data_IF_403687349267
#
_entry.id   IF_403687349267
#
_cell.length_a   1.000
_cell.length_b   1.000
_cell.length_c   1.000
_cell.angle_alpha   90.00
_cell.angle_beta   90.00
_cell.angle_gamma   90.00
#
_symmetry.space_group_name_H-M   'P 1'
#
loop_
_entity.id
_entity.type
_entity.pdbx_description
1 polymer ?
#
# COMPACT_ATOMS: atom_id res chain seq x y z
N UNK A 1 -6.71 -16.93 -26.85
CA UNK A 1 -5.14 -16.19 -26.02
C UNK A 1 -5.55 -14.67 -25.74
N UNK A 2 -6.14 -13.93 -27.17
CA UNK A 2 -6.70 -12.76 -27.30
C UNK A 2 -7.89 -12.45 -27.00
N UNK A 3 -8.48 -13.12 -26.69
CA UNK A 3 -9.81 -12.66 -25.39
C UNK A 3 -9.79 -13.15 -23.89
N UNK A 4 -9.01 -13.85 -23.61
CA UNK A 4 -8.46 -13.95 -22.20
C UNK A 4 -7.74 -13.05 -22.11
N UNK A 5 -6.98 -12.08 -22.55
CA UNK A 5 -5.98 -10.90 -22.56
C UNK A 5 -6.80 -9.89 -22.22
N UNK A 6 -8.02 -9.94 -23.03
CA UNK A 6 -8.95 -8.52 -23.08
C UNK A 6 -10.11 -8.87 -22.21
N UNK A 7 -10.22 -9.76 -21.30
CA UNK A 7 -11.18 -10.47 -20.25
C UNK A 7 -10.48 -9.98 -18.86
N UNK A 8 -8.77 -10.32 -18.46
CA UNK A 8 -8.09 -9.69 -17.47
C UNK A 8 -7.95 -8.41 -17.46
N UNK A 9 -7.55 -7.55 -18.61
CA UNK A 9 -7.29 -6.25 -18.72
C UNK A 9 -8.38 -5.35 -18.40
N UNK A 10 -9.93 -5.95 -18.69
CA UNK A 10 -11.42 -5.78 -18.75
C UNK A 10 -11.66 -5.77 -16.96
N UNK A 11 -11.25 -6.63 -16.59
CA UNK A 11 -11.64 -6.55 -14.56
C UNK A 11 -10.83 -6.07 -14.07
N UNK A 12 -9.71 -5.88 -14.35
CA UNK A 12 -8.30 -4.96 -13.47
C UNK A 12 -8.62 -3.69 -13.79
N UNK A 13 -9.32 -2.93 -15.44
CA UNK A 13 -9.78 -1.77 -15.13
C UNK A 13 -11.28 -1.65 -14.65
N UNK A 14 -12.02 -2.28 -14.42
CA UNK A 14 -13.53 -2.14 -13.40
C UNK A 14 -13.11 -2.19 -12.36
N UNK A 15 -12.29 -2.91 -11.74
CA UNK A 15 -11.70 -2.99 -10.49
C UNK A 15 -11.18 -1.59 -10.22
N UNK A 16 -9.78 -1.26 -10.69
CA UNK A 16 -9.27 0.32 -10.77
C UNK A 16 -10.25 1.80 -10.66
N UNK A 17 -11.11 1.52 -11.36
CA UNK A 17 -12.17 2.68 -11.58
C UNK A 17 -13.07 2.87 -10.33
N UNK A 18 -13.14 1.31 -10.00
CA UNK A 18 -14.31 1.17 -8.93
C UNK A 18 -13.23 1.32 -7.24
N UNK A 19 -12.06 0.90 -7.27
CA UNK A 19 -11.41 1.17 -6.29
C UNK A 19 -10.87 2.32 -6.01
N UNK A 20 -10.40 2.98 -7.24
CA UNK A 20 -9.65 4.55 -6.86
C UNK A 20 -11.06 5.76 -7.37
N UNK A 21 -12.26 5.30 -7.21
CA UNK A 21 -13.27 6.56 -7.20
C UNK A 21 -12.77 7.43 -6.13
N UNK A 22 -12.72 7.35 -5.06
CA UNK A 22 -12.38 8.36 -3.46
C UNK A 22 -10.89 8.55 -4.30
N UNK A 23 -10.42 8.24 -4.67
CA UNK A 23 -9.09 8.77 -4.46
C UNK A 23 -8.67 9.75 -5.45
N UNK A 24 -9.08 9.61 -6.42
CA UNK A 24 -9.56 10.79 -7.85
C UNK A 24 -9.92 12.02 -7.27
N UNK A 25 -10.72 12.08 -6.49
CA UNK A 25 -11.63 12.89 -5.93
C UNK A 25 -10.97 13.56 -4.50
N UNK A 26 -10.39 12.66 -3.86
CA UNK A 26 -9.42 13.62 -2.82
C UNK A 26 -8.19 13.66 -3.13
N UNK A 27 -6.98 13.14 -3.99
CA UNK A 27 -5.59 13.85 -4.62
C UNK A 27 -5.67 14.48 -5.47
N UNK A 28 -6.69 14.45 -6.64
CA UNK A 28 -6.86 15.06 -7.70
C UNK A 28 -6.03 14.66 -8.81
N UNK A 29 -4.95 13.30 -8.88
CA UNK A 29 -4.33 12.51 -9.52
C UNK A 29 -4.77 11.65 -10.20
N UNK A 30 -4.50 11.46 -11.12
CA UNK A 30 -4.93 10.32 -12.26
C UNK A 30 -4.49 9.02 -11.68
N UNK A 31 -5.34 7.94 -11.33
CA UNK A 31 -5.10 6.12 -11.16
C UNK A 31 -5.95 5.63 -12.20
N UNK A 32 -5.08 4.66 -12.92
CA UNK A 32 -5.80 3.50 -13.75
C UNK A 32 -4.90 1.92 -13.28
N UNK A 33 -5.29 0.74 -13.79
CA UNK A 33 -5.53 -0.39 -13.75
C UNK A 33 -3.76 -1.28 -13.40
N UNK A 34 -2.45 0.12 -14.06
CA UNK A 34 -1.33 0.21 -14.23
C UNK A 34 -0.57 0.86 -13.18
N UNK A 35 -0.97 1.60 -12.12
CA UNK A 35 -0.68 2.53 -11.53
C UNK A 35 0.08 1.59 -10.18
N UNK A 36 1.40 1.89 -10.30
CA UNK A 36 2.29 1.20 -9.04
C UNK A 36 2.24 2.37 -7.89
N UNK A 37 2.94 1.53 -6.51
CA UNK A 37 3.18 2.61 -5.18
C UNK A 37 4.35 4.10 -6.21
N UNK A 38 5.35 3.42 -7.16
CA UNK A 38 6.27 4.44 -7.30
C UNK A 38 6.06 5.22 -8.26
N UNK A 39 4.27 5.62 -8.59
CA UNK A 39 4.22 6.17 -9.89
C UNK A 39 3.37 7.11 -8.78
N UNK A 40 2.93 6.95 -7.32
CA UNK A 40 2.70 8.21 -6.90
C UNK A 40 3.13 9.37 -6.61
N UNK A 41 2.04 10.41 -6.23
CA UNK A 41 2.99 11.71 -6.04
C UNK A 41 3.68 11.93 -4.50
N UNK A 42 5.00 12.19 -4.28
CA UNK A 42 5.18 12.39 -2.79
C UNK A 42 4.03 12.71 -1.35
N UNK A 43 2.75 13.98 -1.95
CA UNK A 43 2.12 14.13 -1.41
C UNK A 43 0.88 13.31 -0.96
N UNK A 44 0.91 12.33 -2.07
CA UNK A 44 -0.53 11.02 -2.48
C UNK A 44 0.18 10.23 -1.18
N UNK A 45 1.58 9.55 -1.58
CA UNK A 45 2.53 8.66 -0.50
C UNK A 45 2.17 8.97 0.62
N UNK A 46 2.38 10.54 0.51
CA UNK A 46 2.74 10.53 2.81
C UNK A 46 1.31 11.03 3.00
N UNK A 47 0.53 11.00 2.31
CA UNK A 47 -0.92 10.95 3.05
C UNK A 47 -1.13 9.42 3.37
N UNK A 48 -1.01 8.15 2.68
CA UNK A 48 -1.46 7.04 2.87
C UNK A 48 -0.49 6.44 3.63
N UNK A 49 0.62 6.97 4.14
CA UNK A 49 1.56 6.13 5.13
C UNK A 49 1.23 7.31 6.09
N UNK A 50 0.70 8.45 6.26
CA UNK A 50 0.22 8.93 7.92
C UNK A 50 -0.63 7.80 8.49
N UNK A 51 -0.64 7.59 9.73
CA UNK A 51 -1.57 7.52 10.46
C UNK A 51 -2.39 7.93 11.07
N UNK A 52 -3.48 7.01 10.54
CA UNK A 52 -4.95 8.27 11.01
C UNK A 52 -6.16 7.13 10.59
N UNK A 53 -7.55 7.56 11.11
CA UNK A 53 -8.79 7.11 10.73
C UNK A 53 -9.21 7.06 9.70
N UNK A 54 -9.26 8.33 9.35
CA UNK A 54 -9.16 9.13 7.92
C UNK A 54 -8.48 8.21 6.77
N UNK A 55 -7.37 7.96 6.54
CA UNK A 55 -6.42 7.45 5.93
C UNK A 55 -6.60 5.84 6.07
N UNK A 56 -7.30 5.32 6.72
CA UNK A 56 -7.11 3.79 6.90
C UNK A 56 -8.44 3.93 6.17
N UNK A 57 -9.40 4.72 5.85
CA UNK A 57 -10.67 4.47 5.56
C UNK A 57 -10.39 4.53 4.07
N UNK A 58 -9.60 5.44 3.13
CA UNK A 58 -8.91 5.40 1.90
C UNK A 58 -8.31 4.26 1.16
N UNK A 59 -7.79 3.20 2.30
CA UNK A 59 -7.44 1.67 1.83
C UNK A 59 -9.01 1.28 2.28
N UNK A 60 -10.13 1.50 2.67
CA UNK A 60 -11.21 0.54 2.61
C UNK A 60 -12.22 0.61 1.68
N UNK A 61 -12.21 2.18 1.43
CA UNK A 61 -12.46 2.40 -0.08
C UNK A 61 -12.02 1.70 -1.33
N UNK A 62 -10.46 1.63 -1.32
CA UNK A 62 -10.08 0.83 -2.36
C UNK A 62 -10.25 -0.54 -2.33
N UNK A 63 -9.88 -1.30 -1.27
CA UNK A 63 -10.51 -2.71 -0.94
C UNK A 63 -11.86 -3.11 -1.44
N UNK A 64 -13.14 -2.60 -1.10
CA UNK A 64 -14.24 -2.78 -1.19
C UNK A 64 -14.05 -1.99 -2.38
N UNK A 65 -13.89 -1.35 -3.03
CA UNK A 65 -14.17 -0.47 -4.59
C UNK A 65 -14.10 -1.79 -5.87
N UNK A 66 -12.51 -2.38 -5.03
CA UNK A 66 -11.88 -3.32 -6.03
C UNK A 66 -12.20 -4.27 -6.33
N UNK A 67 -13.15 -4.95 -4.81
CA UNK A 67 -13.67 -6.33 -5.18
C UNK A 67 -15.30 -5.74 -5.06
N UNK A 68 -15.74 -4.86 -5.94
CA UNK A 68 -17.11 -5.02 -5.33
C UNK A 68 -17.74 -4.48 -4.69
N UNK A 69 -17.49 -4.08 -3.29
CA UNK A 69 -18.47 -4.48 -2.21
C UNK A 69 -19.09 -2.81 -1.76
N UNK A 70 -18.66 -1.59 -2.83
CA UNK A 70 -19.33 -1.02 -2.82
C UNK A 70 -18.34 0.22 -1.37
N UNK A 71 -18.60 1.43 -0.67
CA UNK A 71 -17.96 2.02 -0.22
C UNK A 71 -17.84 2.02 1.56
N UNK A 72 -16.81 2.33 2.00
CA UNK A 72 -16.65 2.11 3.26
C UNK A 72 -17.47 2.88 4.29
N UNK A 73 -18.61 3.41 3.67
CA UNK A 73 -20.05 4.12 4.12
C UNK A 73 -20.61 2.57 4.65
N UNK A 74 -20.75 1.34 3.56
CA UNK A 74 -20.77 0.18 4.60
C UNK A 74 -20.51 -0.06 5.24
N UNK A 75 -19.00 -0.43 5.72
CA UNK A 75 -18.72 -0.96 6.69
C UNK A 75 -18.78 -0.44 7.88
N UNK A 76 -18.93 0.91 8.04
CA UNK A 76 -19.40 2.01 9.25
C UNK A 76 -20.67 1.86 9.38
N UNK A 77 -21.55 1.43 8.74
CA UNK A 77 -23.17 1.44 9.05
C UNK A 77 -23.45 -0.26 9.49
N UNK A 78 -22.39 -1.33 9.83
CA UNK A 78 -22.52 -2.41 10.36
C UNK A 78 -23.13 -3.10 9.00
N UNK A 79 -23.12 -3.01 7.72
CA UNK A 79 -24.21 -3.46 6.49
C UNK A 79 -22.91 -4.42 6.12
N UNK A 80 -22.16 -4.88 6.54
CA UNK A 80 -21.11 -6.76 6.15
C UNK A 80 -21.23 -6.90 7.40
N UNK A 81 -21.47 -9.07 6.56
CA UNK A 81 -20.87 -9.61 7.53
C UNK A 81 -19.11 -9.47 8.36
N UNK A 82 -19.15 -10.03 9.84
CA UNK A 82 -18.31 -9.63 10.69
C UNK A 82 -16.64 -10.02 9.75
N UNK A 83 -17.02 -11.42 8.87
CA UNK A 83 -15.89 -12.54 8.70
C UNK A 83 -15.13 -11.41 7.14
N UNK A 84 -16.17 -10.97 6.46
CA UNK A 84 -15.80 -9.85 5.31
C UNK A 84 -15.18 -8.25 5.66
N UNK A 85 -15.48 -8.58 6.86
CA UNK A 85 -14.88 -7.02 7.57
C UNK A 85 -13.37 -6.85 8.39
N UNK A 86 -13.27 -8.17 8.65
CA UNK A 86 -11.84 -8.72 9.03
C UNK A 86 -11.16 -8.99 7.76
N UNK A 87 -11.35 -9.80 7.09
CA UNK A 87 -10.91 -9.31 5.52
C UNK A 87 -10.56 -8.36 4.99
N UNK A 88 -11.51 -7.03 4.93
CA UNK A 88 -11.22 -6.16 4.08
C UNK A 88 -10.01 -5.37 5.31
N UNK A 89 -10.13 -5.49 6.66
CA UNK A 89 -9.05 -4.96 7.49
C UNK A 89 -7.76 -5.22 6.84
N UNK A 90 -7.65 -6.75 7.10
CA UNK A 90 -6.04 -7.55 7.13
C UNK A 90 -5.79 -7.15 5.12
N UNK A 91 -6.59 -6.93 4.43
CA UNK A 91 -6.03 -6.11 3.36
C UNK A 91 -5.63 -5.03 3.31
N UNK A 92 -6.45 -4.29 4.29
CA UNK A 92 -6.33 -2.74 3.97
C UNK A 92 -4.87 -2.54 5.24
N UNK A 93 -4.73 -3.32 5.55
CA UNK A 93 -3.24 -3.03 6.52
C UNK A 93 -2.19 -3.75 6.24
N UNK A 94 -2.49 -4.41 5.22
CA UNK A 94 -1.32 -5.24 4.32
C UNK A 94 -0.65 -4.56 3.27
N UNK A 95 -1.49 -3.46 2.76
CA UNK A 95 -1.41 -2.39 1.52
C UNK A 95 -0.41 -1.56 2.15
N UNK A 96 -1.09 -0.86 3.53
CA UNK A 96 -0.20 -0.04 3.93
C UNK A 96 1.20 0.24 4.43
N UNK A 97 1.31 -1.41 4.88
CA UNK A 97 3.16 -1.58 5.31
C UNK A 97 3.51 -1.60 3.53
N UNK A 98 2.90 -1.82 2.92
CA UNK A 98 3.42 -1.55 1.14
C UNK A 98 3.82 -0.24 0.91
N UNK A 99 2.48 0.65 1.51
CA UNK A 99 2.58 1.91 0.80
C UNK A 99 3.76 2.43 1.94
N UNK A 100 3.92 2.25 3.31
CA UNK A 100 5.16 2.46 4.37
C UNK A 100 6.12 2.45 3.85
N UNK A 101 6.54 0.57 3.35
CA UNK A 101 8.13 0.68 2.44
C UNK A 101 8.69 0.95 1.30
N UNK A 102 6.96 1.78 0.74
CA UNK A 102 7.52 2.74 -0.81
C UNK A 102 8.28 3.83 0.28
N UNK A 103 7.70 4.49 0.92
CA UNK A 103 8.16 5.69 2.06
C UNK A 103 9.90 5.93 2.20
N UNK A 104 10.40 4.27 2.76
CA UNK A 104 11.24 3.40 3.34
C UNK A 104 12.65 4.15 2.05
N UNK A 105 11.62 2.80 0.47
CA UNK A 105 12.35 3.01 -0.02
C UNK A 105 12.52 4.23 -0.85
N UNK A 106 11.99 4.91 -0.76
CA UNK A 106 11.99 6.54 -1.27
C UNK A 106 13.38 7.09 -0.71
N UNK A 107 13.28 7.10 0.53
CA UNK A 107 14.17 7.79 1.60
C UNK A 107 15.73 6.60 1.55
N UNK A 108 15.79 5.77 0.72
CA UNK A 108 16.80 4.81 0.02
C UNK A 108 17.03 4.39 1.19
N UNK A 109 16.35 4.08 2.55
CA UNK A 109 16.60 3.02 3.68
C UNK A 109 16.41 1.29 3.31
N UNK A 110 15.62 1.19 2.63
CA UNK A 110 15.39 -0.05 2.11
C UNK A 110 15.81 -0.35 0.82
N UNK A 111 16.02 -1.70 0.01
CA UNK A 111 16.45 -1.94 -1.33
C UNK A 111 15.35 -2.20 -1.97
N UNK A 112 14.73 -1.80 -3.57
CA UNK A 112 14.24 -1.96 -4.05
C UNK A 112 13.47 -3.60 -4.74
N UNK A 113 12.34 -3.98 -3.51
CA UNK A 113 11.61 -5.04 -4.45
C UNK A 113 10.76 -5.56 -5.26
N UNK A 114 11.70 -6.69 -5.77
CA UNK A 114 11.17 -7.16 -7.33
C UNK A 114 9.50 -7.01 -7.49
N UNK A 115 8.78 -6.72 -6.33
CA UNK A 115 7.35 -6.74 -6.28
C UNK A 115 6.82 -5.61 -6.22
N UNK A 116 7.63 -4.29 -6.10
CA UNK A 116 7.68 -2.89 -6.45
C UNK A 116 6.84 -2.30 -7.72
N UNK A 117 7.01 -3.31 -8.49
CA UNK A 117 6.45 -2.96 -9.58
C UNK A 117 5.25 -3.73 -10.08
N UNK A 118 4.26 -3.86 -8.95
CA UNK A 118 3.08 -4.31 -9.04
C UNK A 118 2.19 -3.50 -8.88
N UNK A 119 1.17 -3.59 -10.02
CA UNK A 119 -0.09 -2.21 -9.79
C UNK A 119 -0.83 -2.47 -8.56
N UNK A 120 -1.23 -1.04 -7.95
CA UNK A 120 -2.01 -1.81 -6.47
C UNK A 120 -3.09 -2.10 -6.25
N UNK A 121 -3.92 -1.87 -7.79
CA UNK A 121 -5.25 -2.87 -7.50
C UNK A 121 -4.80 -4.62 -7.23
N UNK A 122 -3.81 -4.82 -8.22
CA UNK A 122 -3.06 -6.62 -8.26
C UNK A 122 -2.65 -6.92 -7.02
N UNK A 123 -1.68 -5.73 -6.16
CA UNK A 123 -1.53 -5.70 -4.73
C UNK A 123 -2.94 -6.09 -4.28
N UNK A 124 -3.78 -5.15 -4.18
CA UNK A 124 -5.03 -5.88 -3.26
C UNK A 124 -5.85 -6.75 -3.78
N UNK A 125 -5.90 -7.07 -5.19
CA UNK A 125 -6.43 -8.72 -5.26
C UNK A 125 -5.66 -10.05 -4.98
N UNK A 126 -4.20 -9.79 -4.55
CA UNK A 126 -3.43 -10.69 -4.26
C UNK A 126 -3.57 -10.77 -2.64
N UNK A 127 -3.37 -9.50 -2.04
CA UNK A 127 -3.64 -9.59 -0.46
C UNK A 127 -5.26 -9.93 -0.36
N UNK A 128 -6.55 -10.03 -0.68
CA UNK A 128 -7.35 -10.37 -0.94
C UNK A 128 -7.42 -11.74 -1.17
N UNK A 129 -6.89 -12.63 -1.77
CA UNK A 129 -6.72 -13.75 -2.34
C UNK A 129 -5.89 -14.47 -1.03
N UNK A 130 -4.29 -14.22 -0.50
CA UNK A 130 -3.47 -14.53 -0.15
C UNK A 130 -3.64 -14.70 1.50
N UNK A 131 -4.15 -13.55 1.78
CA UNK A 131 -4.48 -12.93 3.32
C UNK A 131 -2.77 -12.95 4.20
N UNK A 132 -2.90 -13.79 5.19
CA UNK A 132 -1.85 -13.43 5.90
C UNK A 132 -0.64 -14.02 5.08
N UNK A 133 -0.68 -14.80 3.90
CA UNK A 133 0.48 -15.28 2.99
C UNK A 133 1.38 -13.58 2.30
N UNK A 134 0.59 -12.94 2.15
CA UNK A 134 0.55 -11.68 1.26
C UNK A 134 1.90 -11.01 2.07
N UNK A 135 2.82 -10.93 1.86
CA UNK A 135 3.91 -9.93 1.97
C UNK A 135 4.82 -10.23 3.20
N UNK A 136 4.86 -11.60 3.26
CA UNK A 136 5.52 -12.52 4.44
C UNK A 136 7.30 -12.17 4.15
N UNK A 137 7.56 -11.73 2.95
CA UNK A 137 8.92 -10.92 2.53
C UNK A 137 9.09 -9.82 2.92
N UNK A 138 9.71 -9.42 3.79
CA UNK A 138 10.03 -7.95 4.19
C UNK A 138 11.00 -7.01 3.09
N UNK A 139 10.95 -6.19 2.96
CA UNK A 139 12.01 -5.68 2.11
C UNK A 139 13.36 -5.36 2.97
N UNK A 140 14.64 -5.59 2.48
CA UNK A 140 15.87 -5.94 2.55
C UNK A 140 15.92 -4.32 3.09
N UNK A 141 17.08 -3.73 4.38
CA UNK A 141 17.09 -3.08 4.65
C UNK A 141 18.68 -2.57 4.09
N UNK A 142 19.41 -1.71 3.58
CA UNK A 142 20.27 -1.56 3.08
C UNK A 142 21.69 -1.20 4.29
N UNK A 143 22.67 -1.74 3.50
CA UNK A 143 23.50 -1.91 4.25
C UNK A 143 24.33 -0.58 5.11
N UNK A 144 23.92 1.13 4.28
CA UNK A 144 24.71 2.08 4.18
C UNK A 144 23.72 2.38 5.67
N UNK A 145 22.72 1.96 6.36
CA UNK A 145 21.50 2.53 6.90
C UNK A 145 22.26 1.91 8.70
N UNK A 146 22.21 2.98 9.75
CA UNK A 146 23.19 2.93 10.61
C UNK A 146 22.48 1.60 11.17
N UNK A 147 21.19 1.08 11.07
CA UNK A 147 20.38 0.28 11.73
C UNK A 147 20.57 -1.18 11.28
N UNK A 148 21.40 -1.32 10.10
CA UNK A 148 21.66 -2.65 9.42
C UNK A 148 22.58 -3.73 10.28
N UNK A 149 23.31 -3.22 10.80
CA UNK A 149 24.31 -4.86 11.77
C UNK A 149 23.54 -5.23 12.82
N UNK A 150 22.18 -4.36 13.62
CA UNK A 150 21.57 -4.81 14.01
C UNK A 150 20.54 -6.00 13.15
N UNK A 151 19.70 -4.88 12.48
CA UNK A 151 18.64 -5.75 11.47
C UNK A 151 19.70 -7.30 10.80
N UNK A 152 20.68 -7.51 10.19
CA UNK A 152 21.02 -8.39 9.30
C UNK A 152 20.85 -9.72 10.66
N UNK A 153 20.98 -9.53 11.87
CA UNK A 153 21.11 -10.61 12.47
C UNK A 153 19.97 -11.50 12.86
N UNK A 154 19.19 -10.78 12.56
CA UNK A 154 17.43 -11.19 13.04
C UNK A 154 17.36 -12.40 12.03
N UNK A 155 16.11 -13.25 12.81
CA UNK A 155 15.39 -14.09 11.70
C UNK A 155 14.25 -13.25 10.96
N UNK A 156 13.69 -13.99 9.96
CA UNK A 156 12.77 -13.10 8.90
C UNK A 156 11.26 -12.65 9.54
N UNK A 157 11.12 -12.82 10.80
CA UNK A 157 9.77 -12.75 11.66
C UNK A 157 10.19 -11.23 12.25
N UNK A 158 11.78 -11.33 12.81
CA UNK A 158 11.97 -10.55 13.71
C UNK A 158 12.36 -9.33 12.67
N UNK A 159 12.53 -9.57 11.23
CA UNK A 159 13.40 -8.57 10.45
C UNK A 159 11.69 -7.75 10.21
N UNK A 160 10.70 -8.38 9.83
CA UNK A 160 9.55 -7.52 9.70
C UNK A 160 9.28 -6.62 10.67
N UNK A 161 8.96 -7.12 12.08
CA UNK A 161 8.90 -6.44 13.39
C UNK A 161 9.90 -5.06 13.57
N UNK A 162 11.15 -5.23 13.17
CA UNK A 162 11.86 -4.40 12.85
C UNK A 162 11.80 -2.98 12.24
N UNK A 163 11.96 -3.64 11.04
CA UNK A 163 11.58 -2.79 9.93
C UNK A 163 9.83 -1.75 10.27
N UNK A 164 9.18 -2.26 10.78
CA UNK A 164 7.93 -2.00 11.15
C UNK A 164 7.81 -0.75 12.68
N UNK A 165 9.06 -1.02 13.19
CA UNK A 165 9.35 -0.05 14.17
C UNK A 165 9.98 1.23 13.55
N UNK A 166 10.75 0.75 12.77
CA UNK A 166 11.10 2.04 11.49
C UNK A 166 10.34 2.89 10.79
N UNK A 167 9.33 3.09 10.86
CA UNK A 167 7.94 3.43 9.70
C UNK A 167 7.59 4.81 10.64
N UNK A 168 7.52 5.28 11.74
CA UNK A 168 7.41 6.36 12.34
C UNK A 168 8.65 6.86 12.02
N UNK A 169 9.61 6.73 12.26
CA UNK A 169 10.83 7.52 12.03
C UNK A 169 11.39 8.25 10.38
N UNK A 170 10.69 6.89 9.45
CA UNK A 170 10.69 6.95 7.73
C UNK A 170 9.40 8.11 7.10
N UNK A 171 8.44 8.31 8.01
CA UNK A 171 7.51 8.62 7.51
C UNK A 171 7.68 10.35 8.27
N UNK A 172 8.07 10.41 9.21
CA UNK A 172 8.71 11.94 9.64
C UNK A 172 9.53 12.44 8.38
N UNK A 173 10.48 11.37 8.52
CA UNK A 173 11.44 12.06 7.16
C UNK A 173 11.33 12.36 5.93
N UNK A 174 10.11 11.46 5.36
CA UNK A 174 9.96 11.63 4.47
C UNK A 174 8.70 13.29 4.28
N UNK A 175 8.13 12.92 5.51
CA UNK A 175 7.26 14.48 5.34
C UNK A 175 8.19 16.11 5.29
N UNK A 176 9.32 16.13 5.83
CA UNK A 176 9.97 17.18 6.30
C UNK A 176 10.65 17.33 4.75
N UNK A 177 10.85 15.95 4.19
CA UNK A 177 11.41 15.98 2.36
C UNK A 177 10.24 16.48 1.66
N UNK A 178 9.00 16.64 2.04
CA UNK A 178 8.08 16.80 1.14
C UNK A 178 7.45 18.69 1.47
N UNK A 179 8.02 18.48 2.74
CA UNK A 179 7.56 20.25 3.02
C UNK A 179 8.54 21.04 2.61
N UNK A 180 9.31 20.60 2.90
CA UNK A 180 10.63 21.33 3.00
C UNK A 180 11.56 20.37 1.58
N UNK A 181 11.50 20.94 0.44
CA UNK A 181 12.27 20.37 -0.84
C UNK A 181 13.48 21.72 -0.44
N UNK A 182 14.54 21.18 -0.53
CA UNK A 182 15.67 21.63 -0.51
C UNK A 182 15.84 22.08 -1.99
N UNK A 183 16.45 23.83 -1.99
CA UNK A 183 16.30 24.23 -3.42
C UNK A 183 17.68 22.73 -4.08
N UNK A 184 17.53 22.90 -4.47
CA UNK A 184 18.36 22.34 -6.48
C UNK A 184 19.35 23.27 -6.34
#
# INVERSE_FOLDING_TARGET
>A
MAEIINLSHFRSKVAADQGFRSWLARFQEQFGPDTRLQDLSPSTLLYLATPGEENLFVFFDLVMGAQGLGGSVRFRLDDLDNDIKMKIMDTAFALVDRVRFEVMRRLQWVAALPSAELPIIEMVRQAWRLGAEFGQDPPVLVPEHPDYPAFARLNPMDRMVFLRRLIPRAVTCFRDQVEHPSPD
#
